data_IF_682128768981
#
_entry.id   IF_682128768981
#
_cell.length_a   1.000
_cell.length_b   1.000
_cell.length_c   1.000
_cell.angle_alpha   90.00
_cell.angle_beta   90.00
_cell.angle_gamma   90.00
#
_symmetry.space_group_name_H-M   'P 1'
#
loop_
_entity.id
_entity.type
_entity.pdbx_description
1 polymer ?
#
# COMPACT_ATOMS: atom_id res chain seq x y z
N UNK A 1 -22.55 -48.51 68.32
CA UNK A 1 -22.97 -47.94 67.22
C UNK A 1 -22.51 -46.57 67.16
N UNK A 2 -21.83 -46.46 66.13
CA UNK A 2 -21.57 -44.97 65.94
C UNK A 2 -21.99 -44.72 64.01
N UNK A 3 -22.69 -43.46 64.48
CA UNK A 3 -23.85 -43.54 62.92
C UNK A 3 -22.31 -42.64 62.13
N UNK A 4 -22.58 -43.30 60.50
CA UNK A 4 -21.62 -42.64 59.72
C UNK A 4 -22.53 -41.33 59.46
N UNK A 5 -21.77 -40.33 59.34
CA UNK A 5 -21.91 -39.02 58.68
C UNK A 5 -21.84 -39.00 57.11
N UNK A 6 -22.48 -39.01 56.47
CA UNK A 6 -22.53 -39.13 54.82
C UNK A 6 -21.56 -37.92 54.09
N UNK A 7 -20.95 -38.12 52.69
CA UNK A 7 -20.37 -37.55 52.25
C UNK A 7 -20.77 -35.85 51.94
N UNK A 8 -20.50 -34.37 52.36
CA UNK A 8 -20.82 -33.68 51.47
C UNK A 8 -21.16 -33.33 50.50
N UNK A 9 -21.50 -33.39 49.28
CA UNK A 9 -21.04 -33.19 47.91
C UNK A 9 -20.57 -31.84 47.75
N UNK A 10 -20.16 -31.97 46.64
CA UNK A 10 -18.86 -30.63 46.21
C UNK A 10 -19.66 -29.68 45.59
N UNK A 11 -19.51 -28.26 46.17
CA UNK A 11 -20.18 -27.15 45.78
C UNK A 11 -19.51 -26.96 44.47
N UNK A 12 -20.26 -26.98 43.16
CA UNK A 12 -19.97 -26.71 41.65
C UNK A 12 -19.12 -25.31 41.48
N UNK A 13 -17.67 -25.38 41.22
CA UNK A 13 -17.62 -24.22 40.97
C UNK A 13 -17.89 -22.95 39.82
N UNK A 14 -19.05 -23.37 39.48
CA UNK A 14 -19.43 -22.45 38.71
C UNK A 14 -19.87 -21.29 38.42
N UNK A 15 -19.28 -20.35 39.56
CA UNK A 15 -19.40 -19.16 39.70
C UNK A 15 -17.89 -18.18 38.92
N UNK A 16 -16.76 -19.08 39.95
CA UNK A 16 -15.80 -18.82 39.68
C UNK A 16 -15.21 -19.01 37.93
N UNK A 17 -15.69 -19.81 37.05
CA UNK A 17 -15.18 -20.00 35.68
C UNK A 17 -16.43 -18.59 35.13
N UNK A 18 -17.45 -18.49 35.90
CA UNK A 18 -18.19 -17.52 34.80
C UNK A 18 -17.68 -15.95 35.31
N UNK A 19 -17.03 -16.11 36.71
CA UNK A 19 -16.51 -14.78 37.04
C UNK A 19 -14.91 -13.93 35.98
N UNK A 20 -14.09 -15.41 36.06
CA UNK A 20 -13.45 -15.24 35.39
C UNK A 20 -13.13 -15.08 33.93
N UNK A 21 -14.23 -15.93 32.92
CA UNK A 21 -14.76 -15.70 31.39
C UNK A 21 -14.89 -14.39 31.34
N UNK A 22 -15.88 -13.58 31.79
CA UNK A 22 -16.07 -12.21 31.91
C UNK A 22 -15.35 -11.30 32.52
N UNK A 23 -14.05 -11.40 33.49
CA UNK A 23 -12.79 -10.91 33.73
C UNK A 23 -12.14 -10.84 32.38
N UNK A 24 -11.85 -11.76 31.59
CA UNK A 24 -11.16 -11.95 30.57
C UNK A 24 -11.97 -11.42 29.50
N UNK A 25 -13.26 -11.64 29.08
CA UNK A 25 -13.62 -11.13 28.17
C UNK A 25 -13.45 -9.09 28.20
N UNK A 26 -13.40 -8.81 29.39
CA UNK A 26 -13.49 -7.71 29.84
C UNK A 26 -11.94 -6.73 29.18
N UNK A 27 -11.14 -8.01 30.09
CA UNK A 27 -9.36 -7.67 29.59
C UNK A 27 -9.29 -7.55 27.83
N UNK A 28 -9.72 -8.78 27.33
CA UNK A 28 -9.34 -8.18 26.25
C UNK A 28 -10.71 -7.12 25.02
N UNK A 29 -11.30 -6.80 25.61
CA UNK A 29 -11.98 -5.36 25.17
C UNK A 29 -11.21 -3.95 25.09
N UNK A 30 -10.51 -4.21 26.37
CA UNK A 30 -9.83 -2.93 26.76
C UNK A 30 -8.47 -3.00 26.56
N UNK A 31 -7.88 -4.14 25.90
CA UNK A 31 -6.46 -4.14 25.17
C UNK A 31 -7.24 -3.72 23.61
N UNK A 32 -8.04 -4.34 22.84
CA UNK A 32 -8.11 -4.19 21.87
C UNK A 32 -8.62 -2.90 21.74
N UNK A 33 -9.36 -1.87 22.85
CA UNK A 33 -9.51 -0.41 22.22
C UNK A 33 -8.34 0.48 22.74
N UNK A 34 -7.47 -0.03 23.66
CA UNK A 34 -5.98 0.43 23.86
C UNK A 34 -5.63 0.50 22.66
N UNK A 35 -5.25 -0.47 22.14
CA UNK A 35 -4.36 -1.00 20.63
C UNK A 35 -5.28 0.31 19.62
N UNK A 36 -6.39 0.37 19.42
CA UNK A 36 -7.14 1.15 18.40
C UNK A 36 -7.07 2.83 18.78
N UNK A 37 -6.71 3.17 20.22
CA UNK A 37 -6.14 4.17 20.50
C UNK A 37 -4.44 4.64 20.06
N UNK A 38 -3.69 3.94 20.43
CA UNK A 38 -2.14 3.67 19.92
C UNK A 38 -2.41 4.09 18.60
N UNK A 39 -2.48 3.13 17.32
CA UNK A 39 -2.94 3.29 15.85
C UNK A 39 -3.45 4.37 15.73
N UNK A 40 -4.52 5.28 16.25
CA UNK A 40 -4.93 6.42 15.69
C UNK A 40 -4.32 7.70 16.13
N UNK A 41 -3.51 7.37 17.51
CA UNK A 41 -2.59 8.05 18.20
C UNK A 41 -1.67 8.25 16.70
N UNK A 42 -0.54 7.52 16.31
CA UNK A 42 0.30 7.57 16.16
C UNK A 42 0.00 7.73 13.92
N UNK A 43 -1.10 7.68 13.69
CA UNK A 43 -1.65 7.96 12.48
C UNK A 43 -1.69 9.26 12.58
N UNK A 44 -2.28 10.13 13.37
CA UNK A 44 -2.52 11.23 13.42
C UNK A 44 -1.56 12.30 13.79
N UNK A 45 -0.51 11.69 14.45
CA UNK A 45 1.20 12.26 14.70
C UNK A 45 1.66 12.14 13.24
N UNK A 46 1.92 11.22 12.54
CA UNK A 46 2.80 11.43 10.94
C UNK A 46 1.68 12.24 10.30
N UNK A 47 0.31 12.34 10.13
CA UNK A 47 -0.04 13.55 9.16
C UNK A 47 0.00 14.64 9.43
N UNK A 48 0.73 14.95 10.56
CA UNK A 48 0.49 16.53 10.90
C UNK A 48 2.07 17.02 11.24
N UNK A 49 2.26 18.08 10.91
CA UNK A 49 3.80 18.48 11.25
C UNK A 49 4.08 19.46 12.35
N UNK A 50 5.35 18.75 13.00
CA UNK A 50 4.74 18.53 14.60
C UNK A 50 4.97 20.25 15.74
N UNK A 51 4.56 20.88 15.13
CA UNK A 51 4.29 22.03 15.51
C UNK A 51 3.38 22.68 16.71
N UNK A 52 2.30 21.25 16.62
CA UNK A 52 1.33 21.89 17.18
C UNK A 52 0.38 21.09 18.22
N UNK A 53 -0.05 21.00 18.79
CA UNK A 53 -1.05 20.32 19.69
C UNK A 53 -1.66 19.02 19.87
N UNK A 54 -1.60 18.57 18.55
CA UNK A 54 -2.04 17.46 17.82
C UNK A 54 -1.21 16.68 18.05
N UNK A 55 -0.05 16.71 18.27
CA UNK A 55 1.47 15.94 18.51
C UNK A 55 1.29 15.36 20.11
N UNK A 56 0.62 16.04 20.89
CA UNK A 56 0.58 15.48 22.52
C UNK A 56 -0.11 14.56 22.40
N UNK A 57 -1.34 14.65 21.43
CA UNK A 57 -2.95 13.77 21.81
C UNK A 57 -2.22 12.77 20.88
N UNK A 58 -1.93 12.82 19.75
CA UNK A 58 -0.88 11.52 19.45
C UNK A 58 -0.25 10.79 20.69
N UNK A 59 0.87 11.02 21.33
CA UNK A 59 1.65 10.84 22.27
C UNK A 59 0.62 10.30 23.40
N UNK A 60 -0.52 10.69 23.86
CA UNK A 60 -1.13 10.58 24.89
C UNK A 60 -2.10 9.34 24.55
N UNK A 61 -2.86 9.56 23.24
CA UNK A 61 -3.25 8.02 22.76
C UNK A 61 -2.72 7.10 22.91
N UNK A 62 -1.18 7.09 22.17
CA UNK A 62 -0.61 5.68 22.06
C UNK A 62 0.41 5.53 23.77
N UNK A 63 0.51 6.28 24.55
CA UNK A 63 0.86 5.95 25.89
C UNK A 63 -0.20 5.54 26.83
N UNK A 64 -1.96 5.82 26.75
CA UNK A 64 -2.86 5.49 27.14
C UNK A 64 -3.14 3.58 26.70
N UNK A 65 -2.84 3.57 24.81
CA UNK A 65 -3.14 2.53 24.40
C UNK A 65 -2.39 1.40 25.13
N UNK A 66 -0.53 2.19 25.36
CA UNK A 66 0.26 1.20 25.71
C UNK A 66 0.01 0.48 27.31
N UNK A 67 -0.24 1.32 27.74
CA UNK A 67 -1.45 1.09 29.47
C UNK A 67 -2.10 0.25 29.44
N UNK A 68 -2.85 0.14 28.91
CA UNK A 68 -4.31 -0.38 28.41
C UNK A 68 -3.97 -1.72 27.91
N UNK A 69 -2.93 -2.27 27.73
CA UNK A 69 -2.39 -3.57 26.61
C UNK A 69 -1.89 -3.80 27.56
N UNK A 70 -0.62 -3.49 28.36
CA UNK A 70 0.15 -4.02 29.61
C UNK A 70 -0.98 -4.63 30.44
N UNK A 71 -1.87 -3.43 30.99
CA UNK A 71 -3.31 -4.21 31.76
C UNK A 71 -4.10 -5.42 31.86
N UNK A 72 -4.55 -5.51 29.83
CA UNK A 72 -4.92 -6.57 29.85
C UNK A 72 -4.18 -7.77 29.58
N UNK A 73 -2.49 -7.74 29.44
CA UNK A 73 -1.12 -8.79 29.60
C UNK A 73 -1.47 -9.23 31.12
N UNK A 74 -1.72 -8.61 32.01
CA UNK A 74 -1.24 -8.76 33.52
C UNK A 74 -2.83 -9.29 33.95
N UNK A 75 -3.83 -9.21 33.67
CA UNK A 75 -4.82 -9.57 33.70
C UNK A 75 -5.27 -10.90 33.24
N UNK A 76 -4.30 -11.35 32.20
CA UNK A 76 -4.40 -12.61 31.23
C UNK A 76 -3.59 -13.40 32.15
N UNK A 77 -2.48 -12.78 32.49
CA UNK A 77 -1.32 -13.78 33.06
C UNK A 77 -1.65 -14.01 34.75
N UNK A 78 -2.55 -13.14 35.04
CA UNK A 78 -3.47 -13.54 36.17
C UNK A 78 -4.92 -14.29 36.78
N UNK A 79 -5.22 -14.60 35.11
CA UNK A 79 -6.24 -15.52 34.99
C UNK A 79 -6.20 -16.79 34.14
N UNK A 80 -4.64 -17.47 34.50
CA UNK A 80 -4.03 -18.64 33.75
C UNK A 80 -4.11 -19.94 34.72
N UNK A 81 -5.11 -20.41 34.80
CA UNK A 81 -4.79 -21.47 35.38
C UNK A 81 -4.85 -22.40 33.80
N UNK A 82 -4.05 -23.60 33.89
CA UNK A 82 -3.73 -25.09 33.16
C UNK A 82 -2.77 -24.90 32.19
N UNK A 83 -1.89 -24.03 31.96
CA UNK A 83 -1.00 -24.12 30.91
C UNK A 83 0.44 -23.13 31.07
N UNK A 84 1.45 -24.13 31.70
CA UNK A 84 2.72 -23.86 32.68
C UNK A 84 2.84 -22.29 32.29
N UNK A 85 3.66 -21.38 32.90
CA UNK A 85 3.20 -19.71 32.72
C UNK A 85 4.29 -19.67 31.99
N UNK A 86 5.09 -20.61 31.04
CA UNK A 86 6.01 -20.19 30.29
C UNK A 86 5.15 -20.16 28.57
N UNK A 87 4.44 -20.93 28.16
CA UNK A 87 3.23 -21.11 27.56
C UNK A 87 2.11 -19.99 27.31
N UNK A 88 2.00 -19.66 28.31
CA UNK A 88 0.73 -18.73 28.64
C UNK A 88 1.48 -16.92 28.36
N UNK A 89 2.47 -17.10 28.71
CA UNK A 89 3.37 -15.71 28.29
C UNK A 89 3.53 -15.73 26.57
N UNK A 90 3.97 -16.99 26.38
CA UNK A 90 4.45 -16.99 24.80
C UNK A 90 2.88 -16.58 23.89
N UNK A 91 1.63 -17.24 24.48
CA UNK A 91 0.60 -17.01 23.55
C UNK A 91 0.15 -15.50 23.44
N UNK A 92 0.67 -15.00 24.81
CA UNK A 92 0.08 -13.22 24.74
C UNK A 92 0.62 -12.77 24.24
N UNK A 93 2.31 -12.89 24.07
CA UNK A 93 2.86 -12.36 23.13
C UNK A 93 2.74 -12.03 21.90
N UNK A 94 2.74 -13.40 21.47
CA UNK A 94 2.38 -13.91 20.07
C UNK A 94 0.98 -12.92 19.24
N UNK A 95 -0.25 -12.93 20.39
CA UNK A 95 -1.60 -11.73 20.20
C UNK A 95 -0.82 -10.45 19.97
N UNK A 96 -0.22 -9.93 20.96
CA UNK A 96 -0.17 -8.56 21.19
C UNK A 96 1.22 -7.98 19.62
N UNK A 97 1.95 -9.30 19.18
CA UNK A 97 2.85 -8.91 18.14
C UNK A 97 1.97 -8.72 16.99
N UNK A 98 0.89 -10.01 16.46
CA UNK A 98 -0.02 -10.13 15.79
C UNK A 98 -1.07 -8.67 15.79
N UNK A 99 -1.74 -8.27 16.70
CA UNK A 99 -2.74 -7.12 17.17
C UNK A 99 -1.33 -5.86 16.50
N UNK A 100 -0.20 -5.89 16.99
CA UNK A 100 0.56 -4.55 16.49
C UNK A 100 0.71 -4.78 14.84
N UNK A 101 0.71 -5.69 14.60
CA UNK A 101 0.91 -5.88 12.69
C UNK A 101 -0.65 -5.68 11.75
N UNK A 102 -1.33 -5.87 12.79
CA UNK A 102 -3.06 -5.40 12.54
C UNK A 102 -3.21 -3.79 11.94
N UNK A 103 -2.20 -3.32 13.51
CA UNK A 103 -2.35 -1.70 13.66
C UNK A 103 -0.77 -1.18 12.08
N UNK A 104 -0.10 -1.75 12.18
CA UNK A 104 1.23 -1.54 11.08
C UNK A 104 0.28 -1.31 9.73
N UNK A 105 -0.48 -2.45 9.58
CA UNK A 105 -1.14 -3.06 7.78
C UNK A 105 -1.64 -1.63 7.73
N UNK A 106 -3.12 -1.63 8.55
CA UNK A 106 -3.94 -0.48 8.45
C UNK A 106 -3.69 0.77 8.49
N UNK A 107 -1.97 1.51 9.15
CA UNK A 107 -1.54 2.58 9.50
C UNK A 107 -1.30 2.77 7.58
N UNK A 108 -0.03 1.57 7.19
CA UNK A 108 0.43 1.49 5.63
C UNK A 108 -0.31 1.61 4.77
N UNK A 109 -1.62 0.71 4.18
CA UNK A 109 -2.65 1.28 3.56
C UNK A 109 -3.31 2.27 3.55
N UNK A 110 -3.51 3.25 4.90
CA UNK A 110 -3.90 4.25 4.92
C UNK A 110 -3.12 4.86 4.24
N UNK A 111 -1.96 5.42 4.71
CA UNK A 111 -0.98 6.37 4.38
C UNK A 111 -0.49 5.97 2.78
N UNK A 112 -0.16 4.84 2.30
CA UNK A 112 -0.48 4.58 0.96
C UNK A 112 -1.80 4.69 0.00
N UNK A 113 -2.37 4.77 0.35
CA UNK A 113 -4.11 5.32 -0.48
C UNK A 113 -4.86 6.45 -0.47
N UNK A 114 -3.66 7.38 0.43
CA UNK A 114 -4.33 9.00 1.03
C UNK A 114 -4.32 9.64 -0.31
N UNK A 115 -3.36 9.36 -1.34
CA UNK A 115 -3.41 10.38 -2.55
C UNK A 115 -3.44 9.01 -3.42
N UNK A 116 -4.37 8.22 -4.28
CA UNK A 116 -4.37 7.31 -4.79
C UNK A 116 -4.10 7.58 -6.05
N UNK A 117 -3.07 7.57 -6.57
CA UNK A 117 -2.87 7.19 -8.34
C UNK A 117 -2.59 6.57 -8.93
N UNK A 118 -2.00 6.04 -10.25
CA UNK A 118 -2.06 5.09 -10.90
C UNK A 118 -0.61 4.95 -10.79
N UNK A 119 0.45 3.78 -11.16
CA UNK A 119 1.92 3.54 -10.93
C UNK A 119 2.15 3.47 -9.45
N UNK A 120 3.45 2.51 -9.18
CA UNK A 120 4.12 3.02 -8.26
C UNK A 120 5.01 4.59 -8.04
N UNK A 121 4.38 5.04 -7.54
CA UNK A 121 4.80 6.80 -7.12
C UNK A 121 5.40 6.43 -6.02
N UNK A 122 6.20 7.49 -5.83
CA UNK A 122 7.52 8.00 -4.56
C UNK A 122 5.97 8.73 -3.75
N UNK A 123 6.10 8.75 -2.76
CA UNK A 123 5.23 9.37 -1.55
C UNK A 123 6.33 9.16 0.06
N UNK A 124 5.65 10.80 0.23
CA UNK A 124 5.55 10.96 2.08
C UNK A 124 4.93 11.24 2.51
N UNK A 125 4.51 10.41 3.94
CA UNK A 125 3.03 10.91 4.66
C UNK A 125 1.99 10.18 3.44
N UNK A 126 1.82 9.52 2.33
CA UNK A 126 0.90 9.38 1.98
C UNK A 126 0.70 10.45 0.92
N UNK A 127 1.32 11.74 0.76
CA UNK A 127 1.25 12.89 -0.94
C UNK A 127 2.36 11.80 -1.37
N UNK A 128 1.72 11.92 -2.95
CA UNK A 128 2.46 11.70 -3.71
C UNK A 128 3.61 13.02 -4.54
N UNK A 129 4.74 12.50 -4.34
CA UNK A 129 5.85 13.23 -4.57
C UNK A 129 6.30 13.14 -6.55
N UNK A 130 6.11 14.80 -7.02
CA UNK A 130 6.48 14.46 -8.56
C UNK A 130 7.52 15.92 -8.51
N UNK A 131 8.82 15.12 -9.76
CA UNK A 131 9.20 15.97 -9.70
C UNK A 131 8.73 17.77 -10.49
N UNK A 132 9.52 19.03 -10.51
CA UNK A 132 8.87 20.10 -11.46
C UNK A 132 9.39 20.24 -12.45
N UNK A 133 7.98 20.31 -13.74
CA UNK A 133 8.56 20.42 -15.18
C UNK A 133 9.23 21.34 -15.39
N UNK A 134 10.77 21.56 -16.16
CA UNK A 134 11.25 22.49 -16.68
C UNK A 134 12.00 22.28 -18.52
N UNK A 135 12.44 23.44 -18.82
CA UNK A 135 12.52 23.37 -20.22
C UNK A 135 13.84 22.53 -20.23
N UNK A 136 13.62 22.18 -21.19
CA UNK A 136 15.00 20.81 -22.01
C UNK A 136 14.04 19.72 -22.20
N UNK A 137 15.41 18.78 -23.40
CA UNK A 137 14.89 17.31 -23.55
C UNK A 137 15.30 16.38 -23.36
N UNK A 138 16.47 16.45 -22.26
CA UNK A 138 16.86 14.80 -21.95
C UNK A 138 16.03 13.75 -21.14
N UNK A 139 14.98 14.27 -21.46
CA UNK A 139 13.79 13.31 -21.24
C UNK A 139 13.10 12.77 -22.28
N UNK A 140 13.50 13.79 -23.23
CA UNK A 140 12.41 13.82 -24.68
C UNK A 140 13.19 12.93 -25.30
N UNK A 141 13.53 11.39 -25.73
CA UNK A 141 14.11 10.95 -26.86
C UNK A 141 13.92 11.31 -28.48
N UNK A 142 14.67 11.73 -28.73
CA UNK A 142 14.11 12.01 -30.36
C UNK A 142 13.60 10.65 -30.89
N UNK A 143 12.06 10.91 -30.53
CA UNK A 143 11.01 9.79 -31.44
C UNK A 143 11.33 10.36 -32.58
N UNK A 144 11.01 9.25 -34.00
CA UNK A 144 10.20 9.29 -35.15
C UNK A 144 9.06 9.25 -35.31
N UNK A 145 8.63 9.91 -33.98
CA UNK A 145 7.43 9.92 -34.26
C UNK A 145 6.84 11.35 -34.29
N UNK A 146 6.29 11.54 -35.77
CA UNK A 146 5.36 12.57 -36.05
C UNK A 146 4.50 12.89 -35.14
N UNK A 147 4.21 14.11 -34.86
CA UNK A 147 2.76 14.62 -34.05
C UNK A 147 1.89 13.53 -34.49
N UNK A 148 0.86 13.24 -33.60
CA UNK A 148 -0.31 12.68 -34.34
C UNK A 148 -1.35 13.73 -34.87
N UNK A 149 -1.54 13.41 -35.86
CA UNK A 149 -2.24 14.09 -37.36
C UNK A 149 -3.60 14.43 -36.41
N UNK A 150 -4.00 15.01 -35.37
CA UNK A 150 -5.39 15.58 -34.87
C UNK A 150 -5.08 16.91 -35.14
N UNK A 151 -6.45 17.20 -35.83
CA UNK A 151 -6.83 18.48 -36.09
C UNK A 151 -7.77 18.46 -34.52
N UNK A 152 -6.82 19.50 -33.52
CA UNK A 152 -7.45 20.26 -32.65
C UNK A 152 -7.01 22.21 -32.20
N UNK A 153 -8.43 22.24 -30.93
CA UNK A 153 -7.76 23.57 -31.22
C UNK A 153 -6.59 23.82 -30.18
N UNK A 154 -6.31 24.68 -30.39
CA UNK A 154 -5.28 24.75 -29.80
C UNK A 154 -4.87 24.91 -27.65
N UNK A 155 -6.22 25.68 -27.50
CA UNK A 155 -6.47 24.98 -26.09
C UNK A 155 -6.52 23.36 -25.39
N UNK A 156 -6.69 22.61 -26.76
CA UNK A 156 -6.95 20.86 -26.56
C UNK A 156 -5.38 21.07 -26.28
N UNK A 157 -5.12 21.17 -27.65
CA UNK A 157 -3.34 20.84 -27.53
C UNK A 157 -2.27 20.90 -26.70
N UNK A 158 -2.88 22.10 -26.05
CA UNK A 158 -1.76 22.48 -24.94
C UNK A 158 -2.44 21.91 -23.65
N UNK A 159 -3.38 21.59 -23.40
CA UNK A 159 -4.16 21.01 -22.42
C UNK A 159 -3.65 19.36 -22.40
N UNK A 160 -3.71 18.36 -23.45
CA UNK A 160 -2.91 16.99 -23.90
C UNK A 160 -2.52 17.15 -23.76
N UNK A 161 -1.18 17.80 -24.14
CA UNK A 161 0.38 17.58 -24.10
C UNK A 161 0.46 18.04 -22.50
N UNK A 162 0.00 18.90 -21.95
CA UNK A 162 0.04 19.16 -19.77
C UNK A 162 0.04 17.88 -19.50
N UNK A 163 -1.54 17.05 -19.50
CA UNK A 163 -1.50 15.93 -19.19
C UNK A 163 -0.27 14.54 -19.20
N UNK A 164 0.21 14.65 -20.78
CA UNK A 164 1.28 13.52 -21.02
C UNK A 164 2.49 14.07 -20.06
N UNK A 165 2.50 15.22 -19.72
CA UNK A 165 3.79 15.74 -19.17
C UNK A 165 3.56 15.04 -17.77
N UNK A 166 2.46 15.13 -17.24
CA UNK A 166 1.87 14.89 -15.95
C UNK A 166 1.82 13.60 -15.88
N UNK A 167 1.66 12.67 -17.10
CA UNK A 167 2.12 11.56 -16.82
C UNK A 167 3.66 10.86 -16.73
N UNK A 168 4.61 11.84 -17.51
CA UNK A 168 5.56 11.67 -17.81
C UNK A 168 6.73 11.69 -15.84
N UNK A 169 6.23 13.09 -15.72
CA UNK A 169 6.50 13.06 -14.19
C UNK A 169 6.32 11.89 -13.20
N UNK A 170 4.75 11.35 -13.52
CA UNK A 170 4.64 10.00 -12.44
C UNK A 170 5.40 8.77 -12.62
N UNK A 171 5.66 8.52 -13.75
CA UNK A 171 6.84 7.74 -14.10
C UNK A 171 8.18 8.01 -13.81
N UNK A 172 8.62 9.11 -13.85
CA UNK A 172 9.77 9.86 -13.33
C UNK A 172 9.61 9.28 -11.90
N UNK A 173 8.68 9.81 -10.87
CA UNK A 173 8.65 9.42 -9.29
C UNK A 173 8.21 7.87 -9.17
N UNK A 174 7.82 6.95 -10.17
CA UNK A 174 8.71 5.67 -9.59
C UNK A 174 9.45 5.06 -10.10
N UNK A 175 10.68 5.53 -10.86
CA UNK A 175 12.15 5.26 -11.06
C UNK A 175 12.94 5.28 -9.65
N UNK A 176 12.58 6.20 -8.61
CA UNK A 176 12.50 6.43 -7.70
C UNK A 176 12.20 6.04 -6.60
N UNK A 177 10.83 5.14 -6.63
CA UNK A 177 10.09 4.36 -5.98
C UNK A 177 10.72 2.89 -5.89
N UNK A 178 10.81 2.47 -7.34
CA UNK A 178 12.01 1.27 -7.31
C UNK A 178 13.30 1.25 -6.95
N UNK A 179 13.92 2.48 -7.55
CA UNK A 179 15.56 2.31 -6.41
C UNK A 179 15.08 2.18 -5.01
N UNK A 180 14.27 2.90 -4.23
CA UNK A 180 13.84 2.53 -2.75
C UNK A 180 13.80 0.83 -2.72
N UNK A 181 12.68 0.25 -3.53
CA UNK A 181 11.90 -0.97 -3.25
C UNK A 181 13.27 -1.94 -3.44
N UNK A 182 14.47 -1.80 -4.28
CA UNK A 182 15.92 -2.41 -4.85
C UNK A 182 16.71 -1.98 -3.10
N UNK A 183 16.86 -0.80 -2.90
CA UNK A 183 17.53 -0.41 -0.94
C UNK A 183 17.02 -1.59 -0.47
N UNK A 184 15.50 -1.35 0.10
CA UNK A 184 14.56 -2.29 0.87
C UNK A 184 14.82 -3.37 0.54
N UNK A 185 14.63 -3.95 -0.22
CA UNK A 185 14.89 -6.13 -0.60
C UNK A 185 16.43 -6.43 0.06
N UNK A 186 17.46 -5.38 -0.65
CA UNK A 186 18.82 -5.62 -0.26
C UNK A 186 18.81 -5.87 1.18
N UNK A 187 18.40 -4.63 1.94
CA UNK A 187 18.33 -4.68 3.12
C UNK A 187 18.12 -5.33 4.16
N UNK A 188 16.57 -6.28 3.59
CA UNK A 188 15.89 -7.72 4.30
C UNK A 188 16.71 -8.54 3.42
N UNK A 189 17.59 -8.79 2.70
CA UNK A 189 18.10 -10.04 2.57
C UNK A 189 17.47 -10.94 1.39
N UNK A 190 16.63 -10.43 0.59
CA UNK A 190 15.66 -10.69 -0.85
C UNK A 190 16.28 -11.56 -1.40
N UNK A 191 16.09 -12.71 -2.50
CA UNK A 191 16.53 -13.01 -3.50
C UNK A 191 17.04 -12.47 -4.41
N UNK A 192 18.30 -12.77 -5.33
CA UNK A 192 18.61 -11.97 -6.05
C UNK A 192 17.68 -11.56 -7.08
N UNK A 193 16.45 -12.54 -7.90
CA UNK A 193 15.72 -12.20 -8.65
C UNK A 193 14.90 -11.12 -8.48
N UNK A 194 14.40 -10.71 -7.37
CA UNK A 194 13.61 -9.55 -6.69
C UNK A 194 14.33 -8.72 -6.91
N UNK A 195 15.66 -8.67 -6.76
CA UNK A 195 16.55 -7.40 -6.34
C UNK A 195 16.61 -7.25 -8.14
N UNK A 196 16.78 -7.79 -9.03
CA UNK A 196 16.65 -7.95 -10.36
C UNK A 196 15.95 -6.82 -10.71
N UNK A 197 14.49 -7.67 -10.63
CA UNK A 197 13.71 -7.11 -11.11
C UNK A 197 12.89 -5.99 -10.81
N UNK A 198 13.59 -5.57 -9.23
CA UNK A 198 13.27 -4.22 -9.10
C UNK A 198 14.20 -2.91 -9.82
N UNK A 199 15.32 -3.62 -10.30
CA UNK A 199 15.98 -2.78 -11.12
C UNK A 199 15.57 -2.81 -12.54
N UNK A 200 15.08 -3.78 -13.12
CA UNK A 200 14.39 -4.00 -14.14
C UNK A 200 13.51 -3.11 -14.46
N UNK A 201 12.45 -3.10 -13.54
CA UNK A 201 10.97 -2.07 -13.22
C UNK A 201 11.43 -0.75 -13.44
N UNK A 202 12.57 -0.22 -12.66
CA UNK A 202 13.17 1.08 -12.71
C UNK A 202 13.69 1.85 -13.77
N UNK A 203 14.19 0.66 -14.59
CA UNK A 203 14.47 1.04 -16.26
C UNK A 203 13.50 1.64 -17.19
N UNK A 204 12.60 0.53 -17.05
CA UNK A 204 11.32 0.50 -17.76
C UNK A 204 10.22 1.55 -17.18
N UNK A 205 10.09 2.03 -16.29
CA UNK A 205 10.11 3.80 -16.07
C UNK A 205 10.47 4.98 -16.65
N UNK A 206 12.47 4.40 -16.83
CA UNK A 206 12.81 5.59 -17.39
C UNK A 206 12.21 5.57 -18.67
N UNK A 207 12.20 4.56 -19.51
CA UNK A 207 11.74 4.67 -20.60
C UNK A 207 10.17 5.13 -20.85
N UNK A 208 9.62 4.94 -19.80
CA UNK A 208 7.35 5.55 -19.73
C UNK A 208 7.91 6.81 -19.80
N UNK A 209 8.90 7.36 -18.84
CA UNK A 209 8.88 8.41 -18.62
C UNK A 209 9.28 9.26 -20.07
N UNK A 210 10.27 9.05 -21.18
CA UNK A 210 10.61 9.67 -21.73
C UNK A 210 9.81 9.71 -23.07
N UNK A 211 8.93 8.24 -23.18
CA UNK A 211 8.00 8.07 -24.10
C UNK A 211 6.89 8.81 -23.81
N UNK A 212 6.49 9.13 -22.70
CA UNK A 212 5.27 10.36 -21.96
C UNK A 212 5.78 11.77 -22.58
N UNK A 213 6.94 12.24 -22.64
CA UNK A 213 7.42 13.63 -22.63
C UNK A 213 7.71 13.73 -24.20
N UNK A 214 8.28 12.79 -24.98
CA UNK A 214 8.19 12.94 -26.35
C UNK A 214 7.00 12.99 -27.27
N UNK A 215 5.62 12.16 -26.55
CA UNK A 215 4.14 12.50 -26.48
C UNK A 215 3.95 14.55 -26.67
N UNK A 216 3.90 14.31 -25.63
CA UNK A 216 3.99 15.58 -25.11
C UNK A 216 4.25 16.55 -26.06
N UNK A 217 5.85 16.81 -26.60
CA UNK A 217 6.52 17.14 -27.02
C UNK A 217 6.16 17.20 -28.81
N UNK A 218 5.73 15.96 -29.40
CA UNK A 218 5.02 16.05 -30.13
C UNK A 218 3.72 16.77 -30.60
N UNK A 219 2.84 16.98 -29.37
CA UNK A 219 1.91 17.75 -29.65
C UNK A 219 1.74 19.10 -29.62
N UNK A 220 2.23 19.75 -28.53
CA UNK A 220 2.80 21.11 -28.84
C UNK A 220 4.13 21.74 -29.25
N UNK A 221 5.02 21.21 -29.68
CA UNK A 221 6.67 21.37 -29.80
C UNK A 221 7.18 21.59 -29.01
N UNK A 222 6.86 22.12 -27.95
CA UNK A 222 7.77 22.64 -26.48
C UNK A 222 8.85 21.49 -25.95
N UNK A 223 9.97 21.61 -25.84
CA UNK A 223 10.87 20.87 -25.61
C UNK A 223 10.66 21.08 -23.77
N UNK A 224 10.28 20.35 -22.89
CA UNK A 224 10.13 20.45 -21.94
C UNK A 224 10.03 18.93 -20.94
N UNK A 225 11.11 18.90 -19.63
CA UNK A 225 11.41 17.50 -19.17
C UNK A 225 11.39 18.01 -18.07
N UNK A 226 10.93 16.56 -16.94
CA UNK A 226 11.33 16.38 -15.47
C UNK A 226 12.25 17.11 -15.19
N UNK A 227 12.14 17.95 -13.91
CA UNK A 227 13.19 18.60 -13.32
C UNK A 227 14.16 17.70 -12.00
N UNK A 228 14.87 18.14 -11.56
CA UNK A 228 15.80 17.86 -10.48
C UNK A 228 14.80 17.43 -9.47
N UNK A 229 14.85 16.31 -8.69
CA UNK A 229 14.07 15.73 -7.72
C UNK A 229 14.49 15.46 -6.37
N UNK A 230 14.82 16.27 -5.86
CA UNK A 230 15.75 16.33 -4.32
C UNK A 230 14.61 15.51 -3.19
N UNK A 231 13.46 15.84 -3.41
CA UNK A 231 12.30 14.98 -2.46
C UNK A 231 12.89 13.52 -2.77
N UNK A 232 13.03 12.94 -3.78
CA UNK A 232 13.47 11.34 -3.79
C UNK A 232 14.56 10.89 -2.81
N UNK A 233 15.13 12.05 -2.19
CA UNK A 233 16.26 11.66 -0.78
C UNK A 233 15.61 11.29 0.69
N UNK A 234 14.24 12.07 0.61
CA UNK A 234 13.77 11.99 1.50
C UNK A 234 12.53 11.43 1.76
N UNK A 235 12.04 10.48 0.34
CA UNK A 235 11.10 9.80 0.87
C UNK A 235 11.32 7.95 1.52
N UNK A 236 11.13 8.02 2.82
CA UNK A 236 11.10 7.01 3.71
C UNK A 236 12.02 5.72 3.56
N UNK A 237 12.92 5.63 4.56
CA UNK A 237 13.88 4.27 4.67
C UNK A 237 12.39 3.19 5.73
N UNK A 238 12.64 1.99 5.42
CA UNK A 238 12.02 1.18 6.67
C UNK A 238 12.53 1.18 7.84
N UNK A 239 11.39 1.15 8.40
CA UNK A 239 11.71 1.76 10.48
C UNK A 239 10.97 0.51 11.13
N UNK A 240 11.95 0.36 12.45
CA UNK A 240 11.73 -0.40 13.32
C UNK A 240 12.63 -1.97 12.91
N UNK A 241 11.70 -2.98 14.08
CA UNK A 241 12.31 -3.88 13.97
C UNK A 241 12.05 -5.04 12.96
N UNK A 242 12.92 -6.17 12.43
CA UNK A 242 13.02 -6.67 10.91
C UNK A 242 11.70 -7.06 10.86
N UNK A 243 10.57 -7.57 11.62
CA UNK A 243 9.29 -7.94 11.26
C UNK A 243 8.44 -6.90 10.74
N UNK A 244 8.44 -5.40 11.74
CA UNK A 244 7.46 -4.23 11.23
C UNK A 244 8.65 -4.03 9.45
N UNK A 245 9.17 -3.96 9.28
CA UNK A 245 9.92 -3.53 7.83
C UNK A 245 8.96 -4.73 6.83
N UNK A 246 9.35 -5.92 7.71
CA UNK A 246 8.84 -6.89 6.33
C UNK A 246 6.74 -6.59 6.10
N UNK A 247 6.35 -6.12 7.20
CA UNK A 247 5.03 -5.95 7.30
C UNK A 247 4.65 -5.01 6.31
N UNK A 248 5.53 -3.89 6.46
CA UNK A 248 5.64 -2.02 5.45
C UNK A 248 5.71 -2.62 4.21
N UNK A 249 6.61 -3.26 3.97
CA UNK A 249 7.49 -3.16 2.36
C UNK A 249 6.08 -4.13 1.86
N UNK A 250 5.64 -5.66 2.46
CA UNK A 250 4.43 -6.09 2.00
C UNK A 250 3.34 -5.50 1.76
N UNK A 251 2.58 -4.62 2.43
CA UNK A 251 1.68 -4.00 2.06
C UNK A 251 2.04 -2.55 0.98
N UNK A 252 3.01 -1.85 1.36
CA UNK A 252 3.86 -1.34 -0.18
C UNK A 252 3.91 -2.04 -1.17
N UNK A 253 4.09 -3.02 -1.37
CA UNK A 253 4.10 -3.76 -2.65
C UNK A 253 2.76 -4.58 -2.83
N UNK A 254 1.99 -4.73 -1.70
CA UNK A 254 0.25 -5.16 -2.13
C UNK A 254 -0.68 -4.08 -2.84
N UNK A 255 0.03 -2.87 -1.91
CA UNK A 255 -0.92 -1.26 -2.84
C UNK A 255 -0.10 -1.03 -4.12
N UNK A 256 1.29 -0.41 -4.01
CA UNK A 256 1.65 -0.30 -4.80
C UNK A 256 2.26 -0.54 -6.03
N UNK A 257 2.44 -1.73 -5.46
CA UNK A 257 3.29 -3.03 -6.73
C UNK A 257 1.93 -3.22 -7.79
N UNK A 258 1.08 -4.55 -6.55
CA UNK A 258 -0.13 -4.96 -6.97
C UNK A 258 -1.43 -4.32 -7.32
N UNK A 259 -1.53 -3.72 -6.72
CA UNK A 259 -3.05 -2.67 -7.35
C UNK A 259 -2.65 -2.02 -8.23
N UNK A 260 -2.14 -0.65 -8.08
CA UNK A 260 -2.01 0.57 -8.52
C UNK A 260 -1.09 -0.02 -9.99
N UNK A 261 -0.13 -0.72 -10.25
CA UNK A 261 0.37 -1.30 -11.27
C UNK A 261 -0.97 -2.38 -12.13
N UNK A 262 -1.10 -2.81 -11.33
CA UNK A 262 -2.08 -3.96 -12.33
C UNK A 262 -3.70 -3.14 -12.30
N UNK A 263 -4.02 -1.94 -11.75
CA UNK A 263 -4.65 -0.89 -12.70
C UNK A 263 -4.22 -0.40 -13.58
N UNK A 264 -2.76 0.40 -13.44
CA UNK A 264 -2.16 0.96 -14.97
C UNK A 264 -2.07 0.06 -15.82
N UNK A 265 -1.94 -1.31 -15.76
CA UNK A 265 -1.95 -2.13 -17.11
C UNK A 265 -3.57 -2.55 -17.52
N UNK A 266 -4.14 -2.61 -16.78
CA UNK A 266 -5.56 -2.83 -17.10
C UNK A 266 -6.05 -1.60 -17.91
N UNK A 267 -5.63 -0.29 -17.48
CA UNK A 267 -6.75 1.14 -17.98
C UNK A 267 -5.65 0.90 -19.45
N UNK A 268 -4.18 1.21 -19.41
CA UNK A 268 -3.09 1.32 -20.52
C UNK A 268 -3.60 0.32 -21.66
N UNK A 269 -3.82 -0.74 -21.40
CA UNK A 269 -4.44 -1.58 -21.81
C UNK A 269 -5.66 -1.63 -23.32
N UNK A 270 -6.41 -1.02 -22.27
CA UNK A 270 -7.75 -0.36 -23.03
C UNK A 270 -7.67 0.70 -23.81
N UNK A 271 -6.23 1.76 -23.60
CA UNK A 271 -6.43 2.50 -23.90
C UNK A 271 -5.41 2.29 -25.24
N UNK A 272 -5.01 1.14 -25.93
CA UNK A 272 -3.90 0.92 -26.78
C UNK A 272 -5.05 0.34 -27.56
N UNK A 273 -6.18 -0.10 -27.31
CA UNK A 273 -7.70 -0.61 -28.21
C UNK A 273 -8.44 0.78 -28.54
N UNK A 274 -8.53 1.68 -28.03
CA UNK A 274 -8.73 2.72 -27.88
C UNK A 274 -8.11 3.76 -29.04
N UNK A 275 -7.19 4.28 -28.60
CA UNK A 275 -6.56 4.98 -29.12
C UNK A 275 -6.44 5.25 -30.90
N UNK A 276 -6.61 6.30 -31.42
CA UNK A 276 -6.58 6.71 -32.95
C UNK A 276 -4.93 6.54 -33.57
N UNK A 277 -4.25 7.03 -32.73
CA UNK A 277 -3.02 6.94 -33.43
C UNK A 277 -2.03 5.57 -33.07
N UNK A 278 -1.53 4.98 -34.37
CA UNK A 278 -0.64 3.50 -34.77
C UNK A 278 0.89 3.99 -33.73
N UNK A 279 1.12 5.02 -33.73
CA UNK A 279 2.45 5.09 -33.37
C UNK A 279 2.06 5.06 -31.16
N UNK A 280 1.39 5.70 -31.00
CA UNK A 280 0.87 5.51 -29.55
C UNK A 280 -0.04 4.45 -29.36
N UNK A 281 -0.14 3.67 -29.79
CA UNK A 281 -0.87 2.53 -30.25
C UNK A 281 -0.28 1.32 -29.77
N UNK A 282 1.04 1.13 -30.18
CA UNK A 282 2.02 0.05 -29.72
C UNK A 282 2.71 0.42 -28.61
N UNK A 283 3.11 1.96 -28.19
CA UNK A 283 3.50 2.56 -26.70
C UNK A 283 2.90 1.88 -26.06
N UNK A 284 1.56 2.14 -26.13
CA UNK A 284 0.64 1.48 -25.26
C UNK A 284 1.06 0.31 -24.73
N UNK A 285 0.48 -0.99 -25.86
CA UNK A 285 0.96 -2.05 -25.62
C UNK A 285 2.55 -2.66 -24.61
N UNK A 286 3.28 -1.95 -25.36
CA UNK A 286 4.19 -1.96 -24.58
C UNK A 286 4.51 -1.88 -23.12
N UNK A 287 3.55 -0.22 -22.68
CA UNK A 287 3.50 0.41 -21.42
C UNK A 287 2.77 -0.99 -20.58
N UNK A 288 1.61 -1.42 -21.29
CA UNK A 288 0.53 -2.44 -21.01
C UNK A 288 1.36 -3.25 -20.16
N UNK A 289 2.08 -3.85 -20.83
CA UNK A 289 2.77 -5.68 -20.70
C UNK A 289 3.92 -5.19 -19.77
N UNK A 290 4.81 -4.15 -19.55
CA UNK A 290 5.51 -3.33 -18.68
C UNK A 290 4.99 -3.88 -17.29
N UNK A 291 3.85 -2.70 -17.74
CA UNK A 291 2.92 -2.55 -15.86
C UNK A 291 2.39 -3.61 -15.66
N UNK A 292 1.63 -5.03 -15.97
CA UNK A 292 1.41 -6.31 -16.03
C UNK A 292 2.95 -6.88 -15.50
N UNK A 293 3.77 -6.66 -15.68
CA UNK A 293 5.08 -7.65 -14.82
C UNK A 293 5.65 -6.88 -13.63
N UNK A 294 5.51 -5.22 -13.45
CA UNK A 294 5.44 -4.78 -12.61
C UNK A 294 4.53 -5.41 -11.43
N UNK A 295 3.47 -5.40 -11.64
CA UNK A 295 2.32 -6.12 -10.92
C UNK A 295 2.31 -6.80 -10.19
N UNK A 296 3.11 -7.89 -11.42
CA UNK A 296 3.54 -9.23 -10.50
C UNK A 296 4.90 -9.18 -9.94
N UNK A 297 5.79 -8.70 -9.98
CA UNK A 297 6.41 -8.07 -9.16
C UNK A 297 6.58 -7.70 -7.80
N UNK A 298 4.92 -6.96 -8.03
CA UNK A 298 5.10 -6.73 -6.48
C UNK A 298 3.97 -7.67 -5.81
N UNK A 299 3.48 -8.94 -6.44
CA UNK A 299 2.94 -9.88 -5.76
C UNK A 299 4.01 -10.90 -5.51
N UNK A 300 5.28 -10.98 -5.89
CA UNK A 300 6.48 -11.36 -5.67
C UNK A 300 6.98 -11.25 -4.23
N UNK A 301 6.99 -10.14 -4.31
CA UNK A 301 7.57 -9.02 -3.05
C UNK A 301 6.88 -9.55 -1.92
N UNK A 302 5.25 -9.60 -2.08
CA UNK A 302 4.17 -9.79 -0.88
C UNK A 302 4.51 -11.31 -0.38
N UNK A 303 5.06 -12.40 -1.09
CA UNK A 303 4.98 -13.67 -0.91
C UNK A 303 6.38 -13.86 -0.36
N UNK A 304 7.85 -12.80 -0.59
CA UNK A 304 8.86 -13.14 -0.30
C UNK A 304 8.46 -12.41 1.27
N UNK A 305 8.40 -11.54 1.48
CA UNK A 305 7.67 -10.85 2.98
C UNK A 305 6.69 -11.61 4.04
N UNK A 306 6.05 -12.35 3.10
CA UNK A 306 5.07 -12.90 4.02
C UNK A 306 5.98 -14.49 4.36
N UNK A 307 6.36 -14.94 3.60
CA UNK A 307 7.42 -16.37 4.00
C UNK A 307 8.23 -15.90 4.77
N UNK A 308 8.91 -14.70 5.20
CA UNK A 308 10.10 -14.22 6.14
C UNK A 308 9.74 -14.26 6.94
N UNK A 309 8.19 -12.99 7.15
CA UNK A 309 7.59 -12.76 8.15
C UNK A 309 6.73 -13.35 9.37
N UNK A 310 6.20 -14.39 8.38
CA UNK A 310 5.10 -15.33 8.66
C UNK A 310 3.55 -15.16 9.30
N UNK A 311 2.69 -15.10 10.33
CA UNK A 311 1.58 -14.25 10.84
C UNK A 311 1.90 -13.11 11.31
N UNK A 312 2.84 -12.85 11.49
CA UNK A 312 2.70 -11.28 11.75
C UNK A 312 2.28 -10.30 10.52
N UNK A 313 3.29 -10.68 8.84
CA UNK A 313 3.05 -10.26 8.15
C UNK A 313 1.74 -10.69 7.22
N UNK A 314 1.29 -11.54 7.63
CA UNK A 314 -0.28 -12.31 7.41
C UNK A 314 -1.10 -11.34 8.12
N UNK A 315 -1.32 -11.03 9.61
CA UNK A 315 -2.09 -10.21 9.92
C UNK A 315 -2.08 -8.76 9.28
N UNK A 316 -0.73 -7.96 9.02
CA UNK A 316 -0.62 -6.99 8.59
C UNK A 316 -1.52 -7.14 6.84
N UNK A 317 -0.94 -7.40 5.94
CA UNK A 317 -1.62 -7.34 4.80
C UNK A 317 -2.95 -7.78 5.11
N UNK A 318 -4.00 -8.63 5.77
CA UNK A 318 -5.33 -8.91 5.66
C UNK A 318 -5.79 -7.40 6.50
N UNK A 319 -5.39 -6.48 7.39
CA UNK A 319 -5.78 -5.22 7.79
C UNK A 319 -5.46 -4.42 6.91
N UNK A 320 -4.59 -4.69 5.78
CA UNK A 320 -4.62 -3.83 4.66
C UNK A 320 -5.23 -4.06 3.69
N UNK A 321 -6.21 -5.13 3.59
CA UNK A 321 -6.58 -5.39 2.30
C UNK A 321 -7.95 -4.99 3.05
N UNK A 322 -8.72 -5.29 3.97
CA UNK A 322 -9.77 -4.71 4.34
C UNK A 322 -9.96 -3.01 4.51
N UNK A 323 -8.99 -2.69 4.39
CA UNK A 323 -8.43 -1.14 4.57
C UNK A 323 -8.88 -0.02 3.30
N UNK A 324 -8.50 -0.95 1.98
CA UNK A 324 -8.29 -0.54 0.55
C UNK A 324 -9.92 0.03 0.42
N UNK A 325 -9.33 1.05 0.32
CA UNK A 325 -10.45 2.30 -0.30
C UNK A 325 -11.44 1.56 -1.48
N UNK A 326 -12.62 2.11 -1.66
CA UNK A 326 -13.51 1.21 -3.03
C UNK A 326 -13.62 2.26 -4.17
N UNK A 327 -13.09 2.96 -4.45
CA UNK A 327 -12.92 3.70 -5.33
C UNK A 327 -11.43 4.83 -5.47
N UNK A 328 -11.36 4.89 -6.87
CA UNK A 328 -9.76 5.42 -7.17
C UNK A 328 -10.07 6.86 -7.89
N UNK A 329 -9.74 7.79 -7.86
CA UNK A 329 -9.83 9.06 -8.67
C UNK A 329 -8.65 10.12 -8.77
N UNK A 330 -7.79 10.18 -9.91
CA UNK A 330 -6.94 10.35 -10.55
C UNK A 330 -7.46 11.91 -10.56
N UNK A 331 -7.30 13.35 -10.00
CA UNK A 331 -7.41 14.19 -11.01
C UNK A 331 -7.28 15.00 -12.68
N UNK A 332 -8.10 14.68 -12.98
CA UNK A 332 -7.99 14.91 -14.66
C UNK A 332 -8.45 16.58 -14.89
N UNK A 333 -8.42 16.70 -16.27
CA UNK A 333 -8.79 17.76 -16.87
C UNK A 333 -10.48 17.57 -17.32
N UNK A 334 -11.64 18.27 -17.22
CA UNK A 334 -12.87 18.10 -17.41
C UNK A 334 -13.29 17.31 -18.97
N UNK A 335 -11.97 17.86 -20.03
CA UNK A 335 -12.74 16.81 -20.85
C UNK A 335 -11.58 15.43 -21.58
N UNK A 336 -11.14 15.61 -20.31
CA UNK A 336 -10.40 13.58 -20.36
C UNK A 336 -11.29 13.10 -19.29
N UNK A 337 -12.24 13.58 -18.60
CA UNK A 337 -13.10 13.49 -17.80
C UNK A 337 -13.93 12.66 -18.63
N UNK A 338 -14.54 12.89 -19.18
CA UNK A 338 -15.51 12.62 -20.11
C UNK A 338 -15.12 11.37 -20.93
N UNK A 339 -14.05 11.15 -21.43
CA UNK A 339 -13.77 10.11 -21.87
C UNK A 339 -13.14 10.54 -23.27
N UNK A 340 -13.19 12.23 -23.78
CA UNK A 340 -12.85 12.72 -24.93
C UNK A 340 -11.54 12.39 -25.52
N UNK A 341 -10.73 11.73 -24.43
CA UNK A 341 -9.07 12.24 -24.55
C UNK A 341 -9.13 10.59 -24.93
N UNK A 342 -9.71 9.74 -24.81
CA UNK A 342 -9.21 8.15 -24.65
C UNK A 342 -8.92 7.47 -26.01
N UNK A 343 -9.28 8.06 -26.89
CA UNK A 343 -8.70 8.05 -28.51
C UNK A 343 -6.94 8.99 -28.83
N UNK A 344 -6.51 9.68 -27.26
CA UNK A 344 -5.79 10.07 -27.29
C UNK A 344 -4.41 9.39 -26.48
N UNK A 345 -4.66 8.14 -25.78
CA UNK A 345 -4.14 7.78 -24.67
C UNK A 345 -4.19 7.92 -23.55
N UNK A 346 -5.20 9.05 -23.56
CA UNK A 346 -5.83 9.45 -22.02
C UNK A 346 -6.85 8.70 -21.34
N UNK A 347 -6.85 8.60 -19.98
CA UNK A 347 -8.15 7.63 -19.72
C UNK A 347 -9.14 8.67 -18.99
N UNK A 348 -10.53 7.95 -19.28
CA UNK A 348 -10.87 8.75 -18.11
C UNK A 348 -11.74 8.85 -16.85
N UNK A 349 -12.46 9.09 -16.23
CA UNK A 349 -13.03 8.42 -14.74
C UNK A 349 -13.48 6.87 -14.79
N UNK A 350 -14.52 7.19 -15.86
CA UNK A 350 -15.21 6.01 -15.91
C UNK A 350 -14.35 4.56 -16.03
N UNK A 351 -13.43 4.70 -16.90
CA UNK A 351 -12.60 3.81 -17.11
C UNK A 351 -11.58 3.80 -16.28
N UNK A 352 -11.16 4.64 -15.19
CA UNK A 352 -10.54 4.33 -13.94
C UNK A 352 -10.94 3.55 -13.27
N UNK A 353 -12.56 4.23 -13.01
CA UNK A 353 -13.41 3.42 -11.88
C UNK A 353 -13.54 1.75 -12.15
N UNK A 354 -13.73 1.56 -13.64
CA UNK A 354 -14.44 0.31 -13.68
C UNK A 354 -13.43 -0.27 -13.82
N UNK A 355 -11.92 0.15 -14.05
CA UNK A 355 -10.75 -1.38 -14.03
C UNK A 355 -10.26 -0.86 -12.48
N UNK A 356 -10.42 -0.43 -11.76
CA UNK A 356 -9.87 0.25 -10.22
C UNK A 356 -11.07 -1.41 -9.92
N UNK A 357 -11.87 -0.79 -9.73
CA UNK A 357 -12.97 -1.86 -8.88
C UNK A 357 -12.57 -3.44 -9.35
N UNK A 358 -12.91 -3.82 -10.66
CA UNK A 358 -12.12 -5.14 -11.22
C UNK A 358 -10.82 -5.72 -11.20
N UNK A 359 -9.34 -4.61 -10.51
CA UNK A 359 -8.44 -4.91 -10.19
C UNK A 359 -8.45 -5.56 -8.71
N UNK A 360 -9.26 -4.35 -8.05
CA UNK A 360 -9.44 -4.25 -6.35
C UNK A 360 -10.08 -6.01 -6.07
N UNK A 361 -11.44 -6.19 -6.74
CA UNK A 361 -12.09 -7.74 -6.91
C UNK A 361 -11.04 -9.17 -6.90
N UNK A 362 -10.10 -8.64 -8.04
CA UNK A 362 -9.39 -9.65 -8.03
C UNK A 362 -8.12 -10.10 -7.02
N UNK A 363 -7.37 -8.84 -6.74
CA UNK A 363 -6.36 -8.55 -5.40
C UNK A 363 -6.89 -9.46 -4.27
N UNK A 364 -8.53 -9.07 -4.13
CA UNK A 364 -9.37 -9.66 -2.77
C UNK A 364 -9.57 -11.17 -2.68
N UNK A 365 -9.42 -11.41 -3.58
CA UNK A 365 -9.55 -12.92 -3.85
C UNK A 365 -8.60 -13.89 -3.66
N UNK A 366 -7.44 -13.06 -4.13
CA UNK A 366 -6.07 -13.76 -4.34
C UNK A 366 -5.17 -13.54 -2.79
N UNK A 367 -5.39 -12.01 -2.21
CA UNK A 367 -5.00 -12.10 -0.98
C UNK A 367 -5.77 -12.86 -0.28
N UNK A 368 -6.91 -12.88 -0.39
CA UNK A 368 -7.46 -14.10 0.98
C UNK A 368 -7.07 -15.60 0.59
N UNK A 369 -6.97 -16.33 -0.97
CA UNK A 369 -6.12 -17.43 -1.07
C UNK A 369 -4.65 -17.58 -0.54
N UNK A 370 -3.94 -16.33 -0.42
CA UNK A 370 -2.69 -16.08 -0.25
C UNK A 370 -2.20 -16.12 1.56
N UNK A 371 -3.13 -15.53 1.96
CA UNK A 371 -3.63 -15.60 3.35
C UNK A 371 -4.05 -17.02 4.26
N UNK A 372 -4.72 -17.49 3.67
CA UNK A 372 -5.66 -18.91 4.13
C UNK A 372 -4.55 -19.88 4.90
N UNK A 373 -3.52 -19.78 4.72
CA UNK A 373 -2.83 -21.26 5.86
C UNK A 373 -2.23 -20.07 6.98
N UNK A 374 -1.96 -18.90 6.46
CA UNK A 374 -1.24 -18.12 8.24
C UNK A 374 -2.85 -17.83 8.55
N UNK A 375 -3.80 -17.53 8.63
CA UNK A 375 -5.21 -17.22 9.55
C UNK A 375 -5.91 -18.32 9.83
N UNK A 376 -5.96 -19.54 9.33
CA UNK A 376 -6.85 -20.81 9.82
C UNK A 376 -6.29 -20.91 10.75
N UNK A 377 -5.63 -20.78 11.88
CA UNK A 377 -5.19 -21.37 13.32
C UNK A 377 -5.55 -20.61 13.88
N UNK A 378 -6.58 -19.54 13.84
CA UNK A 378 -7.19 -18.56 15.08
C UNK A 378 -8.34 -18.36 14.76
N UNK A 379 -9.22 -19.38 14.67
CA UNK A 379 -10.71 -19.70 14.59
C UNK A 379 -11.65 -20.51 15.41
#
# INVERSE_FOLDING_TARGET
>A
MHAYAAPRSPVTNATGHEVAARLRKRAWISLVASFGLLVGGIALGGVIDARDSTALIALASSALGVLGAVFGVVALVKGGTAVGAKGTVGSVFAVLLNLMMTGVGLLTALLATMSLSRGRQLRSFGRVLLPPVTTGDDWAKPSDQRAPGFELDEATRLALAAQWRENGRTEHASVAAFARLTLDLVALGAPPALVRSANEDAIEEIRHAELCFAVARSIDGRAESPGAFPQASRARTLVGPRTAQLAQLAVDSLVDGALHEGVSARIVAKLARRTADPAVREMLKEIAADEGRHARHGWDVVKFCLSEGGEPVAYALEAAGRALPKTMRTPLPDAARSGAWERFGIMSEALEATEFEATRRDLEVRLASLLAPYLAVAA
#
